data_IF_018576966117
#
_entry.id   IF_018576966117
#
_cell.length_a   1.000
_cell.length_b   1.000
_cell.length_c   1.000
_cell.angle_alpha   90.00
_cell.angle_beta   90.00
_cell.angle_gamma   90.00
#
_symmetry.space_group_name_H-M   'P 1'
#
loop_
_entity.id
_entity.type
_entity.pdbx_description
1 polymer ?
#
# COMPACT_ATOMS: atom_id res chain seq x y z
N UNK A 1 1.81 -21.96 5.17
CA UNK A 1 2.68 -21.73 5.89
C UNK A 1 3.69 -20.80 5.45
N UNK A 2 4.33 -20.61 6.90
CA UNK A 2 5.11 -19.68 6.52
C UNK A 2 6.23 -19.85 5.70
N UNK A 3 7.07 -19.06 4.58
CA UNK A 3 8.27 -19.00 4.37
C UNK A 3 9.41 -18.06 4.58
N UNK A 4 10.34 -18.54 4.97
CA UNK A 4 11.60 -17.43 4.89
C UNK A 4 11.93 -16.88 3.41
N UNK A 5 12.13 -15.69 3.32
CA UNK A 5 12.30 -14.90 2.26
C UNK A 5 13.41 -14.12 2.42
N UNK A 6 14.42 -13.88 1.23
CA UNK A 6 15.17 -13.09 1.53
C UNK A 6 15.09 -11.92 0.38
N UNK A 7 14.88 -10.53 0.92
CA UNK A 7 14.55 -9.14 0.29
C UNK A 7 15.81 -8.34 -0.17
N UNK A 8 15.77 -7.41 -0.59
CA UNK A 8 17.27 -6.31 -0.28
C UNK A 8 16.35 -4.97 -0.56
N UNK A 9 16.72 -3.78 0.08
CA UNK A 9 16.62 -2.73 0.62
C UNK A 9 17.18 -1.83 0.72
N UNK A 10 17.21 -0.73 -0.07
CA UNK A 10 18.95 0.12 -0.25
C UNK A 10 19.83 -0.98 0.19
N UNK A 11 20.31 -1.68 -1.41
CA UNK A 11 21.67 -2.52 -0.46
C UNK A 11 21.35 -3.39 0.83
N UNK A 12 20.89 -3.88 1.03
CA UNK A 12 20.69 -4.41 2.42
C UNK A 12 19.24 -5.59 2.70
N UNK A 13 20.50 -6.71 2.80
CA UNK A 13 20.20 -8.43 2.36
C UNK A 13 18.88 -8.15 3.52
N UNK A 14 17.68 -8.26 4.03
CA UNK A 14 16.36 -9.04 4.75
C UNK A 14 15.73 -10.54 4.95
N UNK A 15 15.88 -11.17 5.80
CA UNK A 15 15.91 -12.28 5.53
C UNK A 15 14.09 -12.27 6.68
N UNK A 16 13.29 -12.49 5.69
CA UNK A 16 11.62 -12.55 6.38
C UNK A 16 10.86 -13.57 6.49
N UNK A 17 9.91 -13.88 6.95
CA UNK A 17 8.98 -14.64 7.66
C UNK A 17 7.66 -14.31 6.76
N UNK A 18 7.09 -15.07 5.87
CA UNK A 18 5.66 -14.55 5.55
C UNK A 18 4.98 -15.61 4.79
N UNK A 19 3.70 -15.97 5.36
CA UNK A 19 2.67 -17.14 4.32
C UNK A 19 2.17 -16.12 2.69
N UNK A 20 2.66 -15.30 2.86
CA UNK A 20 1.90 -14.53 1.64
C UNK A 20 2.69 -15.08 0.43
N UNK A 21 2.46 -14.78 -0.56
CA UNK A 21 2.92 -14.79 -1.83
C UNK A 21 4.95 -14.85 -2.20
N UNK A 22 5.61 -15.58 -2.65
CA UNK A 22 6.82 -14.98 -3.07
C UNK A 22 7.15 -14.11 -3.65
N UNK A 23 6.52 -13.81 -5.01
CA UNK A 23 5.91 -13.09 -6.03
C UNK A 23 5.42 -11.65 -5.23
N UNK A 24 4.36 -11.76 -4.93
CA UNK A 24 3.53 -10.18 -3.98
C UNK A 24 4.65 -10.07 -3.05
N UNK A 25 5.58 -10.83 -1.97
CA UNK A 25 6.39 -9.89 -1.14
C UNK A 25 7.52 -9.39 -1.70
N UNK A 26 8.37 -9.55 -2.90
CA UNK A 26 9.11 -8.92 -3.95
C UNK A 26 8.68 -8.03 -4.45
N UNK A 27 7.54 -7.65 -4.24
CA UNK A 27 6.67 -6.42 -4.99
C UNK A 27 6.69 -5.59 -4.15
N UNK A 28 6.38 -5.75 -2.83
CA UNK A 28 6.24 -5.45 -1.72
C UNK A 28 7.42 -4.83 -1.50
N UNK A 29 8.26 -5.44 -1.33
CA UNK A 29 9.85 -5.33 -0.95
C UNK A 29 10.40 -4.07 -2.22
N UNK A 30 10.17 -4.49 -3.14
CA UNK A 30 10.90 -3.23 -4.54
C UNK A 30 9.79 -2.17 -4.23
N UNK A 31 8.76 -1.89 -3.55
CA UNK A 31 8.10 -0.38 -3.68
C UNK A 31 8.61 0.04 -2.23
N UNK A 32 9.03 -0.29 -1.38
CA UNK A 32 9.90 -0.20 -0.37
C UNK A 32 11.33 0.56 -0.59
N UNK A 33 12.14 -0.07 -1.31
CA UNK A 33 13.04 0.14 -1.95
C UNK A 33 12.85 1.40 -2.78
N UNK A 34 12.05 1.20 -3.55
CA UNK A 34 11.93 2.42 -4.30
C UNK A 34 11.49 3.94 -3.69
N UNK A 35 10.56 3.69 -2.51
CA UNK A 35 10.18 4.88 -2.10
C UNK A 35 11.23 5.46 -0.92
N UNK A 36 12.21 4.24 -0.34
CA UNK A 36 13.57 4.46 0.40
C UNK A 36 14.33 5.58 -0.79
N UNK A 37 14.96 5.01 -1.99
CA UNK A 37 15.34 5.29 -3.03
C UNK A 37 15.42 6.99 -3.16
N UNK A 38 13.75 6.97 -3.33
CA UNK A 38 13.71 8.62 -3.81
C UNK A 38 13.19 9.31 -2.95
N UNK A 39 13.35 8.94 -1.29
CA UNK A 39 13.45 9.74 -0.41
C UNK A 39 14.96 10.64 0.12
N UNK A 40 15.89 9.20 -0.49
CA UNK A 40 17.50 9.39 -0.40
C UNK A 40 17.99 10.47 -1.29
N UNK A 41 17.16 10.22 -2.62
CA UNK A 41 17.78 11.54 -3.39
C UNK A 41 17.12 12.48 -3.59
N UNK A 42 15.68 12.73 -2.69
CA UNK A 42 15.44 13.97 -2.57
C UNK A 42 15.88 14.84 -1.61
N UNK A 43 16.31 13.94 -0.43
CA UNK A 43 16.83 14.89 0.60
C UNK A 43 18.21 15.10 1.20
N UNK A 44 18.92 15.74 2.21
CA UNK A 44 20.18 15.90 2.57
C UNK A 44 20.60 14.44 2.89
N UNK A 45 21.92 13.98 2.74
CA UNK A 45 22.44 12.73 3.42
C UNK A 45 21.63 12.86 4.73
N UNK A 46 20.95 11.46 5.21
CA UNK A 46 20.29 11.22 6.18
C UNK A 46 20.50 9.52 6.55
N UNK A 47 20.54 9.46 7.80
CA UNK A 47 20.37 8.47 8.39
C UNK A 47 19.40 7.25 7.51
N UNK A 48 19.80 6.00 7.04
CA UNK A 48 19.06 5.36 6.70
C UNK A 48 17.95 4.95 7.58
N UNK A 49 18.21 5.04 8.88
CA UNK A 49 17.02 4.54 9.76
C UNK A 49 15.54 5.56 9.57
N UNK A 50 16.49 6.76 9.33
CA UNK A 50 15.37 8.38 9.44
C UNK A 50 14.69 8.05 7.74
N UNK A 51 15.30 7.76 6.85
CA UNK A 51 14.47 7.83 5.51
C UNK A 51 13.77 6.35 6.00
N UNK A 52 13.99 5.38 6.67
CA UNK A 52 13.23 4.17 6.53
C UNK A 52 11.79 4.83 7.56
N UNK A 53 11.65 5.70 8.04
CA UNK A 53 10.65 5.84 9.03
C UNK A 53 10.02 7.02 8.38
N UNK A 54 11.05 7.66 7.42
CA UNK A 54 9.74 8.43 6.37
C UNK A 54 9.15 8.15 5.52
N UNK A 55 10.05 6.99 4.50
CA UNK A 55 9.42 5.71 3.87
C UNK A 55 7.85 5.26 4.40
N UNK A 56 8.21 4.93 5.55
CA UNK A 56 7.08 4.02 6.61
C UNK A 56 5.87 5.00 6.60
N UNK A 57 6.01 6.29 6.78
CA UNK A 57 5.27 7.27 6.85
C UNK A 57 3.90 7.67 5.33
N UNK A 58 4.83 7.73 4.61
CA UNK A 58 4.54 8.15 2.87
C UNK A 58 3.62 6.70 2.66
N UNK A 59 4.45 5.38 3.04
CA UNK A 59 3.43 4.57 2.78
C UNK A 59 2.34 4.08 3.22
N UNK A 60 2.16 4.43 4.39
CA UNK A 60 1.37 4.75 5.44
C UNK A 60 -0.47 5.84 4.97
N UNK A 61 0.40 7.10 4.43
CA UNK A 61 -0.30 7.78 3.99
C UNK A 61 -0.86 7.56 2.11
N UNK A 62 -0.06 6.95 1.85
CA UNK A 62 -0.77 6.31 1.02
C UNK A 62 -1.84 5.29 0.76
N UNK A 63 -1.71 4.43 2.16
CA UNK A 63 -2.25 3.38 1.96
C UNK A 63 -4.01 3.96 2.71
N UNK A 64 -3.73 5.11 3.48
CA UNK A 64 -5.19 5.47 4.10
C UNK A 64 -5.75 6.26 2.99
N UNK A 65 -5.02 7.34 2.13
CA UNK A 65 -5.53 8.08 1.02
C UNK A 65 -6.27 6.86 -0.05
N UNK A 66 -5.44 6.00 -0.22
CA UNK A 66 -6.44 5.01 -1.19
C UNK A 66 -7.70 4.17 -0.49
N UNK A 67 -7.51 3.28 1.13
CA UNK A 67 -8.36 3.34 2.37
C UNK A 67 -9.81 4.21 1.50
N UNK A 68 -9.56 5.94 1.71
CA UNK A 68 -10.20 6.54 1.98
C UNK A 68 -11.15 6.91 0.49
N UNK A 69 -10.40 7.12 -0.55
CA UNK A 69 -10.97 6.46 -1.68
C UNK A 69 -11.76 5.53 -2.18
N UNK A 70 -11.66 4.29 -2.00
CA UNK A 70 -12.14 3.10 -1.85
C UNK A 70 -13.52 3.04 -1.17
N UNK A 71 -13.28 3.61 -0.14
CA UNK A 71 -14.92 3.36 1.00
C UNK A 71 -15.94 4.95 -0.12
N UNK A 72 -15.13 5.67 -0.45
CA UNK A 72 -15.91 6.31 -1.16
C UNK A 72 -16.91 6.38 -2.05
N UNK A 73 -16.19 5.16 -2.97
CA UNK A 73 -16.22 4.44 -4.42
C UNK A 73 -17.52 3.35 -3.61
N UNK A 74 -17.41 2.75 -3.02
CA UNK A 74 -18.12 1.76 -2.87
C UNK A 74 -19.34 2.33 -1.68
N UNK A 75 -19.24 3.79 -1.17
CA UNK A 75 -20.68 4.11 -0.59
C UNK A 75 -21.32 5.07 -1.72
N UNK A 76 -20.75 5.11 -2.98
CA UNK A 76 -21.63 5.91 -3.96
C UNK A 76 -22.09 4.87 -4.91
N UNK A 77 -21.40 3.91 -4.98
CA UNK A 77 -21.90 2.74 -5.34
C UNK A 77 -23.68 2.16 -4.77
N UNK A 78 -23.67 2.04 -3.40
CA UNK A 78 -24.19 1.54 -2.52
C UNK A 78 -25.63 2.73 -2.71
N UNK A 79 -25.40 3.89 -2.40
CA UNK A 79 -26.17 4.89 -3.08
C UNK A 79 -27.18 4.72 -4.39
N UNK A 80 -26.27 5.01 -5.56
CA UNK A 80 -26.60 3.67 -6.73
C UNK A 80 -27.73 3.42 -6.79
N UNK A 81 -27.49 2.08 -6.13
CA UNK A 81 -27.45 0.50 -5.96
C UNK A 81 -29.44 1.29 -5.48
N UNK A 82 -29.28 1.86 -4.48
CA UNK A 82 -30.79 1.71 -3.28
C UNK A 82 -31.43 2.62 -4.31
N UNK A 83 -30.75 4.26 -5.00
CA UNK A 83 -31.70 4.75 -6.07
C UNK A 83 -32.44 3.93 -7.11
N UNK A 84 -31.44 2.89 -7.89
CA UNK A 84 -31.80 2.49 -8.76
C UNK A 84 -33.06 1.46 -8.52
N UNK A 85 -33.24 0.84 -7.27
CA UNK A 85 -33.94 -0.37 -6.83
C UNK A 85 -35.30 0.42 -5.90
N UNK A 86 -35.30 1.89 -5.53
CA UNK A 86 -36.17 2.34 -5.35
C UNK A 86 -36.97 2.56 -6.32
N UNK A 87 -36.34 3.11 -7.28
CA UNK A 87 -37.06 3.62 -8.97
C UNK A 87 -37.93 2.39 -9.43
N UNK A 88 -36.94 1.33 -9.34
CA UNK A 88 -37.80 0.12 -10.02
C UNK A 88 -38.99 -0.61 -9.39
N UNK A 89 -38.66 -0.32 -8.09
CA UNK A 89 -40.07 -0.68 -6.92
C UNK A 89 -41.17 0.55 -7.66
N UNK A 90 -41.06 1.93 -7.68
CA UNK A 90 -42.32 2.91 -7.53
C UNK A 90 -42.69 2.56 -9.21
N UNK A 91 -41.68 2.03 -10.14
CA UNK A 91 -42.72 1.42 -11.88
C UNK A 91 -42.99 0.33 -11.49
N UNK A 92 -43.09 -0.43 -10.70
CA UNK A 92 -44.00 -1.81 -10.52
C UNK A 92 -45.25 -1.20 -9.41
#
# INVERSE_FOLDING_TARGET
MKKALDVEILGQKFTISSDAEEGHMLKVAGYVDGKMQELMQASKPVAKSNVAMLAALNIADEFHRLKDSHEAVLNRLDQLSKKISTTLTEEG
#
